data_IF_991291154109
#
_entry.id   IF_991291154109
#
_cell.length_a   1.000
_cell.length_b   1.000
_cell.length_c   1.000
_cell.angle_alpha   90.00
_cell.angle_beta   90.00
_cell.angle_gamma   90.00
#
_symmetry.space_group_name_H-M   'P 1'
#
loop_
_entity.id
_entity.type
_entity.pdbx_description
1 polymer ?
#
# COMPACT_ATOMS: atom_id res chain seq x y z
N UNK A 1 -1.77 -12.80 -1.60
CA UNK A 1 -2.95 -12.61 -1.36
C UNK A 1 -3.76 -11.59 -0.25
N UNK A 2 -3.71 -10.35 -0.29
CA UNK A 2 -3.93 -8.93 0.53
C UNK A 2 -2.72 -8.03 0.58
N UNK A 3 -3.71 -6.95 -0.17
CA UNK A 3 -2.57 -5.74 0.02
C UNK A 3 -3.06 -5.16 1.43
N UNK A 4 -1.81 -4.46 2.07
CA UNK A 4 -2.52 -3.18 3.28
C UNK A 4 -1.88 -2.54 2.68
N UNK A 5 -2.51 -1.37 3.20
CA UNK A 5 -1.76 0.57 2.77
C UNK A 5 -1.79 1.00 4.42
N UNK A 6 -0.45 1.64 4.78
CA UNK A 6 -0.07 2.36 6.34
C UNK A 6 0.26 3.55 5.87
N UNK A 7 -0.51 4.12 6.15
CA UNK A 7 -0.01 5.83 6.33
C UNK A 7 0.96 6.30 7.39
N UNK A 8 2.17 6.05 7.51
CA UNK A 8 3.26 7.16 7.76
C UNK A 8 3.53 7.33 9.27
N UNK A 9 2.97 6.94 10.76
CA UNK A 9 3.63 7.34 11.81
C UNK A 9 3.64 6.13 12.28
N UNK A 10 3.44 4.86 12.28
CA UNK A 10 3.71 3.67 12.84
C UNK A 10 4.85 2.82 12.44
N UNK A 11 4.87 2.94 10.88
CA UNK A 11 6.07 2.63 10.56
C UNK A 11 7.47 2.63 10.97
N UNK A 12 7.78 3.63 11.74
CA UNK A 12 9.38 3.77 12.00
C UNK A 12 9.31 3.18 13.05
N UNK A 13 8.36 2.40 13.85
CA UNK A 13 8.68 1.66 15.23
C UNK A 13 9.45 0.27 14.71
N UNK A 14 8.74 -0.40 13.58
CA UNK A 14 8.92 -1.24 13.00
C UNK A 14 10.50 -1.96 12.29
N UNK A 15 10.41 -0.77 11.10
CA UNK A 15 11.27 -0.53 10.62
C UNK A 15 12.63 -0.81 11.03
N UNK A 16 13.30 -0.99 11.98
CA UNK A 16 14.80 -1.06 12.64
C UNK A 16 16.04 -1.50 11.86
N UNK A 17 15.02 -2.75 11.34
CA UNK A 17 15.88 -3.57 10.84
C UNK A 17 15.76 -3.98 9.41
N UNK A 18 16.52 -3.86 8.60
CA UNK A 18 16.18 -4.44 6.89
C UNK A 18 16.90 -5.80 6.81
N UNK A 19 16.62 -6.63 7.56
CA UNK A 19 16.91 -8.04 7.19
C UNK A 19 15.42 -8.61 7.67
N UNK A 20 14.86 -8.34 5.78
CA UNK A 20 13.62 -9.46 6.05
C UNK A 20 13.34 -9.87 3.98
N UNK A 21 14.69 -9.69 3.87
CA UNK A 21 14.12 -9.88 2.11
C UNK A 21 15.04 -11.58 1.71
N UNK A 22 15.92 -12.07 2.79
CA UNK A 22 16.44 -12.90 2.34
C UNK A 22 15.69 -14.61 3.42
N UNK A 23 14.35 -14.38 3.06
CA UNK A 23 13.81 -16.01 3.99
C UNK A 23 12.19 -16.00 3.19
N UNK A 24 12.01 -16.30 1.86
CA UNK A 24 11.39 -17.03 1.33
C UNK A 24 9.54 -16.59 1.64
N UNK A 25 9.32 -15.16 2.13
CA UNK A 25 8.36 -14.79 2.95
C UNK A 25 6.94 -14.99 2.68
N UNK A 26 6.26 -15.45 3.11
CA UNK A 26 4.50 -15.53 3.02
C UNK A 26 3.87 -14.36 3.25
N UNK A 27 4.84 -13.06 3.42
CA UNK A 27 4.61 -11.94 3.63
C UNK A 27 6.00 -10.88 3.10
N UNK A 28 5.51 -10.26 1.98
CA UNK A 28 6.44 -9.32 1.21
C UNK A 28 6.30 -7.80 1.67
N UNK A 29 7.07 -7.09 2.40
CA UNK A 29 7.11 -5.85 3.02
C UNK A 29 7.24 -4.67 1.60
N UNK A 30 7.09 -3.40 1.22
CA UNK A 30 7.53 -2.42 0.58
C UNK A 30 7.05 -1.29 1.37
N UNK A 31 7.97 -0.44 1.50
CA UNK A 31 7.91 0.68 2.07
C UNK A 31 8.36 2.13 0.92
N UNK A 32 7.26 2.57 0.46
CA UNK A 32 7.64 3.70 -0.35
C UNK A 32 8.27 3.47 -1.63
N UNK A 33 7.94 2.73 -2.28
CA UNK A 33 8.43 1.67 -3.51
C UNK A 33 8.29 2.97 -5.01
N UNK A 34 7.34 3.67 -4.67
CA UNK A 34 7.17 4.76 -5.79
C UNK A 34 7.80 6.11 -5.83
N UNK A 35 8.46 6.18 -4.55
CA UNK A 35 8.78 7.82 -4.21
C UNK A 35 10.03 7.74 -5.30
N UNK A 36 9.96 9.21 -5.41
CA UNK A 36 11.05 9.44 -6.54
C UNK A 36 11.13 9.26 -7.88
N UNK A 37 10.13 8.29 -8.35
CA UNK A 37 10.10 7.75 -9.37
C UNK A 37 9.41 8.37 -9.98
N UNK A 38 9.56 8.30 -11.94
CA UNK A 38 9.13 8.94 -12.87
C UNK A 38 7.41 7.99 -13.26
N UNK A 39 6.83 8.76 -13.56
CA UNK A 39 5.22 7.91 -13.75
C UNK A 39 5.45 6.71 -14.62
N UNK A 40 5.85 6.66 -15.28
CA UNK A 40 6.60 4.95 -16.30
C UNK A 40 6.64 3.78 -15.20
N UNK A 41 7.99 4.59 -14.30
CA UNK A 41 8.81 3.21 -13.46
C UNK A 41 7.59 3.10 -12.40
N UNK A 42 6.86 3.93 -12.11
CA UNK A 42 5.69 4.14 -10.89
C UNK A 42 5.02 2.47 -11.22
N UNK A 43 4.71 3.08 -12.84
CA UNK A 43 3.70 1.61 -13.07
C UNK A 43 4.38 0.84 -13.13
N UNK A 44 5.74 0.23 -13.74
CA UNK A 44 6.21 -0.69 -13.39
C UNK A 44 6.98 -1.42 -12.42
N UNK A 45 6.93 -0.35 -11.60
CA UNK A 45 6.85 -1.41 -10.05
C UNK A 45 5.53 -1.91 -9.59
N UNK A 46 4.61 -1.41 -9.68
CA UNK A 46 3.41 -2.07 -9.39
C UNK A 46 3.12 -3.41 -10.39
N UNK A 47 3.19 -3.19 -11.52
CA UNK A 47 2.97 -4.35 -12.33
C UNK A 47 4.02 -5.23 -11.67
N UNK A 48 5.46 -5.08 -11.16
CA UNK A 48 5.93 -6.09 -10.68
C UNK A 48 5.13 -6.66 -9.58
N UNK A 49 5.07 -5.78 -8.57
CA UNK A 49 4.18 -6.22 -7.57
C UNK A 49 3.04 -7.34 -7.89
N UNK A 50 2.54 -6.65 -8.68
CA UNK A 50 1.14 -7.55 -9.02
C UNK A 50 1.32 -9.43 -9.52
N UNK A 51 2.42 -9.29 -10.25
CA UNK A 51 3.42 -10.37 -10.48
C UNK A 51 3.52 -11.59 -9.34
N UNK A 52 4.06 -10.77 -8.32
CA UNK A 52 4.95 -11.65 -7.32
C UNK A 52 3.29 -12.10 -6.00
N UNK A 53 2.45 -10.82 -6.09
CA UNK A 53 0.84 -11.66 -6.34
C UNK A 53 0.67 -12.62 -6.13
N UNK A 54 0.31 -12.55 -7.66
CA UNK A 54 0.11 -13.69 -8.97
C UNK A 54 0.74 -14.99 -8.23
N UNK A 55 2.24 -15.11 -7.87
CA UNK A 55 2.62 -16.18 -7.73
C UNK A 55 2.48 -16.67 -6.18
N UNK A 56 1.63 -16.23 -5.30
CA UNK A 56 0.90 -16.45 -4.23
C UNK A 56 1.21 -16.07 -2.76
N UNK A 57 2.47 -14.76 -2.83
CA UNK A 57 2.93 -14.30 -2.41
C UNK A 57 2.16 -13.26 -1.67
N UNK A 58 1.85 -12.90 -0.55
CA UNK A 58 1.26 -12.12 0.45
C UNK A 58 2.11 -10.74 0.58
N UNK A 59 1.63 -9.61 -0.21
CA UNK A 59 2.19 -7.95 0.01
C UNK A 59 1.91 -7.17 0.46
N UNK A 60 2.29 -6.79 1.67
CA UNK A 60 2.06 -4.97 2.46
C UNK A 60 2.95 -4.23 1.98
N UNK A 61 2.37 -2.93 1.28
CA UNK A 61 3.05 -1.59 0.92
C UNK A 61 1.88 -0.86 1.96
N UNK A 62 3.42 0.00 1.82
CA UNK A 62 2.98 1.29 2.99
C UNK A 62 3.75 2.25 1.98
N UNK A 63 2.77 3.14 1.60
CA UNK A 63 2.94 4.59 0.66
C UNK A 63 2.02 5.66 1.05
N UNK A 64 2.85 6.68 0.84
CA UNK A 64 1.90 8.18 1.13
C UNK A 64 0.99 8.30 0.23
N UNK A 65 0.75 7.86 -1.39
CA UNK A 65 0.21 8.06 -2.42
C UNK A 65 -0.87 7.08 -2.28
N UNK A 66 -2.16 7.64 -1.39
CA UNK A 66 -3.31 6.82 -1.48
C UNK A 66 -3.93 7.18 -2.39
N UNK A 67 -4.48 7.52 -3.49
CA UNK A 67 -4.80 7.72 -4.81
C UNK A 67 -4.19 6.32 -5.56
N UNK A 68 -3.31 5.83 -5.94
CA UNK A 68 -2.21 5.07 -6.05
C UNK A 68 -2.56 3.63 -5.81
N UNK A 69 -2.71 3.41 -4.79
CA UNK A 69 -2.70 2.06 -4.27
C UNK A 69 -4.41 1.88 -3.92
N UNK A 70 -5.18 2.30 -3.61
CA UNK A 70 -6.77 2.38 -3.98
C UNK A 70 -7.08 1.40 -5.21
N UNK A 71 -6.39 1.92 -6.05
CA UNK A 71 -7.16 1.09 -7.41
C UNK A 71 -5.96 -0.01 -7.21
N UNK A 72 -5.06 -0.94 -6.91
CA UNK A 72 -4.29 -1.60 -6.88
C UNK A 72 -4.25 -2.71 -5.75
N UNK A 73 -4.70 -2.11 -4.86
CA UNK A 73 -4.96 -3.25 -3.15
C UNK A 73 -6.14 -3.93 -3.09
N UNK A 74 -5.95 -5.11 -2.62
CA UNK A 74 -7.45 -5.37 -2.31
C UNK A 74 -8.49 -5.06 -1.02
N UNK A 75 -7.40 -4.58 0.20
CA UNK A 75 -7.70 -3.92 1.12
C UNK A 75 -7.23 -2.85 1.78
N UNK A 76 -7.53 -1.64 1.83
CA UNK A 76 -6.63 -0.80 2.34
C UNK A 76 -7.11 -0.18 3.60
N UNK A 77 -6.07 0.36 4.43
CA UNK A 77 -5.94 0.79 5.85
C UNK A 77 -5.28 2.16 5.59
N UNK A 78 -6.45 3.55 6.75
CA UNK A 78 -5.78 4.56 5.68
C UNK A 78 -5.43 4.93 7.48
N UNK A 79 -4.10 5.19 7.62
CA UNK A 79 -3.94 6.07 8.77
C UNK A 79 -3.44 7.17 8.90
N UNK A 80 -4.58 7.96 10.29
CA UNK A 80 -4.24 9.64 10.12
C UNK A 80 -4.23 9.59 11.72
N UNK A 81 -3.23 10.76 12.19
CA UNK A 81 -2.69 11.12 13.28
C UNK A 81 -2.99 10.31 14.19
N UNK A 82 -2.19 8.76 13.98
CA UNK A 82 -1.99 7.44 14.04
C UNK A 82 -3.35 6.73 14.90
N UNK A 83 -4.45 7.24 14.29
CA UNK A 83 -5.49 5.86 14.04
C UNK A 83 -6.00 5.85 12.76
N UNK A 84 -6.57 4.34 12.39
CA UNK A 84 -7.06 4.44 11.57
C UNK A 84 -8.16 4.50 11.28
N UNK A 85 -8.61 5.53 10.43
CA UNK A 85 -9.31 6.55 10.04
C UNK A 85 -10.53 5.34 8.84
N UNK A 86 -9.98 5.23 8.22
CA UNK A 86 -10.52 4.39 6.98
C UNK A 86 -9.93 2.92 7.06
N UNK A 87 -11.08 2.12 6.95
CA UNK A 87 -10.43 0.48 6.50
C UNK A 87 -11.58 -0.40 5.42
N UNK A 88 -11.04 -0.80 4.56
CA UNK A 88 -12.41 -2.13 3.76
C UNK A 88 -11.00 -2.52 2.12
N UNK A 89 -12.57 -2.88 1.84
CA UNK A 89 -12.20 -3.50 0.48
C UNK A 89 -12.23 -2.26 -0.37
N UNK A 90 -11.20 -2.63 -1.43
CA UNK A 90 -11.36 -1.73 -2.94
C UNK A 90 -12.58 -0.72 -2.93
N UNK A 91 -13.69 -1.65 -3.17
CA UNK A 91 -15.05 -1.36 -3.93
C UNK A 91 -15.48 -0.70 -2.76
N UNK A 92 -15.62 -0.77 -1.32
CA UNK A 92 -16.06 -0.07 -0.42
C UNK A 92 -15.01 1.16 -0.42
N UNK A 93 -13.80 0.91 -0.71
CA UNK A 93 -12.86 2.94 -0.43
C UNK A 93 -13.44 3.75 -1.12
N UNK A 94 -13.40 3.24 -2.79
CA UNK A 94 -13.41 3.70 -3.74
C UNK A 94 -14.97 4.29 -3.88
N UNK A 95 -15.99 3.83 -3.00
CA UNK A 95 -17.27 3.90 -3.22
C UNK A 95 -17.59 4.97 -2.01
N UNK A 96 -16.49 5.01 -1.20
CA UNK A 96 -16.75 6.03 0.52
C UNK A 96 -16.47 7.68 -0.24
N UNK A 97 -17.66 8.37 0.40
CA UNK A 97 -17.42 9.98 -0.26
C UNK A 97 -16.18 10.27 0.24
N UNK A 98 -16.16 10.43 1.65
CA UNK A 98 -14.77 10.75 2.40
C UNK A 98 -13.21 10.56 1.72
N UNK A 99 -13.46 9.05 0.93
CA UNK A 99 -12.19 8.85 0.29
C UNK A 99 -12.69 9.38 -0.59
N UNK A 100 -13.29 9.56 -1.74
CA UNK A 100 -13.34 10.91 -2.92
C UNK A 100 -13.30 12.05 -2.51
N UNK A 101 -13.55 12.47 -1.98
CA UNK A 101 -13.13 14.07 -1.70
C UNK A 101 -11.81 14.60 -1.00
N UNK A 102 -11.54 13.54 0.34
CA UNK A 102 -10.04 13.75 0.91
C UNK A 102 -9.05 13.44 0.10
N UNK A 103 -9.32 12.39 -0.72
CA UNK A 103 -8.02 11.55 -1.30
C UNK A 103 -7.78 11.61 -3.05
N UNK A 104 -8.81 11.69 -3.53
CA UNK A 104 -9.28 11.25 -5.29
C UNK A 104 -9.97 13.15 -6.02
N UNK A 105 -10.20 13.91 -5.05
CA UNK A 105 -10.22 15.15 -5.18
C UNK A 105 -12.06 15.64 -5.72
N UNK A 106 -12.28 14.43 -6.02
CA UNK A 106 -13.93 14.60 -6.67
C UNK A 106 -14.90 14.30 -5.48
#
# INVERSE_FOLDING_TARGET
MFIFTILDKICKIFLKNQKWMMSLPKLQMFDEPSLGLGPILVREVFNTIKKIKKEGTTVLIVEQNVKQILVIADRDYVLENGRITLHGTRESLLNNEHVKTAYLGV
#
